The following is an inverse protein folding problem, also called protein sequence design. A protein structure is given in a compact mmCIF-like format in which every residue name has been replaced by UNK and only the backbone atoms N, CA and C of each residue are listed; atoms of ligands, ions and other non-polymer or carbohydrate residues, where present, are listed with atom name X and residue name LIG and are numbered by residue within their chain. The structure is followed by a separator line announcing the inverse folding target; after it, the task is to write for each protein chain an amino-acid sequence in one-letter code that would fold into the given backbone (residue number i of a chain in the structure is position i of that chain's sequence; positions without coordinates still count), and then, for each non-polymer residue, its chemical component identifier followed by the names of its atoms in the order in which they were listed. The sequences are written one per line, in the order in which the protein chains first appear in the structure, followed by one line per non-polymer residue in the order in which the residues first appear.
data_IF_739023194756
#
_entry.id   IF_739023194756
#
_cell.length_a   1.000
_cell.length_b   1.000
_cell.length_c   1.000
_cell.angle_alpha   90.00
_cell.angle_beta   90.00
_cell.angle_gamma   90.00
#
_symmetry.space_group_name_H-M   'P 1'
#
loop_
_entity.id
_entity.type
_entity.pdbx_description
1 polymer ?
#
# COMPACT_ATOMS: atom_id res chain seq x y z
N UNK A 1 28.76 -58.80 63.23
CA UNK A 1 29.20 -58.98 61.49
C UNK A 1 29.17 -57.13 61.27
N UNK A 2 30.51 -56.83 61.04
CA UNK A 2 31.99 -57.11 60.14
C UNK A 2 31.20 -55.96 59.22
N UNK A 3 32.32 -54.89 58.56
CA UNK A 3 33.10 -54.50 59.20
C UNK A 3 33.58 -53.30 58.30
N UNK A 4 34.56 -52.21 59.05
CA UNK A 4 35.23 -50.92 58.45
C UNK A 4 36.43 -51.28 57.69
N UNK A 5 36.46 -50.14 56.61
CA UNK A 5 37.81 -49.68 56.15
C UNK A 5 37.63 -48.46 55.32
N UNK A 6 38.13 -47.22 55.67
CA UNK A 6 39.46 -46.60 55.09
C UNK A 6 39.65 -46.45 53.66
N UNK A 7 39.41 -45.53 53.04
CA UNK A 7 40.75 -43.76 52.91
C UNK A 7 41.86 -44.60 51.76
N UNK A 8 41.67 -43.85 50.54
CA UNK A 8 42.94 -43.14 50.27
C UNK A 8 42.97 -42.32 49.61
N UNK A 9 44.15 -41.08 49.44
CA UNK A 9 44.71 -40.09 49.48
C UNK A 9 44.71 -40.15 47.84
N UNK A 10 44.55 -39.17 46.60
CA UNK A 10 45.20 -39.52 45.36
C UNK A 10 45.46 -37.32 45.01
N UNK A 11 46.36 -37.01 44.98
CA UNK A 11 46.71 -35.93 44.89
C UNK A 11 46.67 -35.48 43.96
N UNK A 12 46.21 -34.12 43.14
CA UNK A 12 46.79 -33.45 41.66
C UNK A 12 47.40 -33.57 40.64
N UNK A 13 46.66 -32.79 39.70
CA UNK A 13 47.97 -32.32 39.17
C UNK A 13 46.88 -30.76 38.54
N UNK A 14 46.87 -29.63 38.27
CA UNK A 14 46.50 -28.60 37.26
C UNK A 14 47.10 -28.63 36.42
N UNK A 15 46.35 -27.92 35.69
CA UNK A 15 46.76 -27.53 34.33
C UNK A 15 46.47 -26.39 33.88
N UNK A 16 46.53 -25.02 33.66
CA UNK A 16 45.97 -23.88 33.28
C UNK A 16 45.80 -23.57 32.08
N UNK A 17 45.40 -22.72 32.01
CA UNK A 17 45.45 -21.92 30.27
C UNK A 17 44.61 -22.19 29.18
N UNK A 18 43.87 -21.92 28.65
CA UNK A 18 43.61 -20.02 28.15
C UNK A 18 42.49 -20.09 27.51
N UNK A 19 41.38 -18.49 27.68
CA UNK A 19 40.45 -18.70 27.59
C UNK A 19 40.03 -18.12 25.68
N UNK A 20 38.58 -19.18 25.29
CA UNK A 20 38.58 -18.46 23.89
C UNK A 20 38.15 -17.26 23.84
N UNK A 21 38.70 -16.73 22.84
CA UNK A 21 39.02 -15.05 22.75
C UNK A 21 37.64 -15.07 21.63
N UNK A 22 37.16 -13.92 22.30
CA UNK A 22 36.28 -13.05 21.45
C UNK A 22 37.11 -13.34 19.79
N UNK A 23 36.38 -14.11 19.09
CA UNK A 23 36.08 -14.16 17.97
C UNK A 23 35.29 -13.45 16.93
N UNK A 24 35.42 -12.41 16.52
CA UNK A 24 35.40 -11.25 15.32
C UNK A 24 33.71 -11.51 14.88
N UNK A 25 33.19 -10.19 15.11
CA UNK A 25 32.34 -9.76 14.02
C UNK A 25 32.42 -10.46 12.56
N UNK A 26 31.42 -11.21 11.89
CA UNK A 26 31.49 -11.62 10.84
C UNK A 26 31.14 -10.05 9.77
N UNK A 27 31.78 -9.90 8.91
CA UNK A 27 31.44 -8.55 8.22
C UNK A 27 30.35 -8.81 7.83
N UNK A 28 29.54 -7.89 8.00
CA UNK A 28 28.12 -7.49 6.59
C UNK A 28 28.23 -7.58 5.04
N UNK A 29 28.01 -8.85 4.80
CA UNK A 29 27.92 -8.70 2.99
C UNK A 29 26.91 -7.98 2.80
N UNK A 30 27.45 -6.42 2.68
CA UNK A 30 26.55 -5.41 1.90
C UNK A 30 26.89 -6.10 0.18
N UNK A 31 25.74 -6.85 0.09
CA UNK A 31 25.25 -7.18 -0.87
C UNK A 31 24.90 -5.85 -1.86
N UNK A 32 25.65 -5.51 -2.84
CA UNK A 32 26.15 -4.35 -3.68
C UNK A 32 24.54 -4.11 -4.25
N UNK A 33 24.16 -2.77 -3.67
CA UNK A 33 22.85 -2.05 -4.29
C UNK A 33 23.18 -1.99 -5.45
N UNK A 34 22.65 -2.55 -6.74
CA UNK A 34 22.31 -2.48 -8.12
C UNK A 34 21.86 -1.32 -8.38
N UNK A 35 22.25 -0.31 -8.06
CA UNK A 35 21.56 0.96 -8.88
C UNK A 35 20.52 1.12 -9.56
N UNK A 36 19.46 0.71 -9.49
CA UNK A 36 18.40 1.03 -10.46
C UNK A 36 17.94 2.41 -10.45
N UNK A 37 18.30 2.33 -12.59
CA UNK A 37 18.45 4.17 -12.64
C UNK A 37 17.32 4.51 -12.91
N UNK A 38 17.54 6.01 -12.77
CA UNK A 38 16.53 7.39 -13.43
C UNK A 38 15.40 6.79 -12.90
N UNK A 39 14.51 8.13 -12.90
CA UNK A 39 13.16 8.40 -12.40
C UNK A 39 11.77 7.69 -13.12
N UNK A 40 11.67 6.87 -12.29
CA UNK A 40 10.15 5.57 -12.90
C UNK A 40 9.46 6.50 -13.19
N UNK A 41 8.69 6.96 -14.55
CA UNK A 41 7.38 6.94 -14.34
C UNK A 41 6.33 6.08 -14.57
N UNK A 42 5.26 6.55 -15.17
CA UNK A 42 4.03 5.03 -15.30
C UNK A 42 4.51 4.50 -17.00
N UNK A 43 5.11 4.96 -17.66
CA UNK A 43 5.07 4.36 -18.67
C UNK A 43 6.64 3.69 -18.73
N UNK A 44 7.12 4.05 -18.42
CA UNK A 44 8.82 3.46 -17.91
C UNK A 44 8.39 2.28 -16.89
N UNK A 45 7.62 2.11 -16.12
CA UNK A 45 7.01 0.99 -15.46
C UNK A 45 6.20 -0.04 -16.41
N UNK A 46 5.60 0.05 -17.76
CA UNK A 46 5.58 -0.59 -18.52
C UNK A 46 6.40 -1.06 -19.59
N UNK A 47 7.02 -0.39 -19.64
CA UNK A 47 8.81 -0.73 -20.31
C UNK A 47 9.54 -2.05 -19.43
N UNK A 48 9.30 -2.16 -18.62
CA UNK A 48 10.08 -3.21 -18.25
C UNK A 48 9.72 -4.80 -18.01
N UNK A 49 10.61 -5.35 -18.35
CA UNK A 49 10.53 -6.84 -18.67
C UNK A 49 10.00 -7.49 -17.77
N UNK A 50 9.48 -8.08 -18.06
CA UNK A 50 8.56 -9.41 -16.91
C UNK A 50 9.33 -10.00 -15.82
N UNK A 51 10.39 -10.30 -15.98
CA UNK A 51 11.29 -10.71 -15.05
C UNK A 51 11.72 -9.94 -14.12
N UNK A 52 11.66 -8.33 -14.34
CA UNK A 52 12.14 -7.58 -13.76
C UNK A 52 10.75 -6.66 -12.41
N UNK A 53 9.59 -7.26 -13.39
CA UNK A 53 8.57 -7.17 -12.52
C UNK A 53 8.21 -7.93 -11.29
N UNK A 54 8.69 -9.15 -11.82
CA UNK A 54 8.30 -10.14 -10.89
C UNK A 54 9.56 -10.29 -9.57
N UNK A 55 10.64 -9.93 -9.87
CA UNK A 55 11.72 -9.57 -9.06
C UNK A 55 11.33 -8.62 -8.15
N UNK A 56 10.62 -7.28 -8.47
CA UNK A 56 11.04 -6.31 -8.08
C UNK A 56 9.48 -6.36 -7.44
N UNK A 57 8.25 -6.49 -7.92
CA UNK A 57 6.91 -6.21 -7.89
C UNK A 57 6.33 -7.76 -7.12
N UNK A 58 6.86 -8.31 -7.78
CA UNK A 58 5.54 -10.22 -7.23
C UNK A 58 6.70 -10.62 -6.23
N UNK A 59 7.25 -10.17 -5.20
CA UNK A 59 7.72 -11.16 -4.41
C UNK A 59 6.77 -12.10 -3.73
N UNK A 60 5.57 -11.81 -3.74
CA UNK A 60 4.58 -12.96 -3.47
C UNK A 60 4.75 -14.19 -4.22
N UNK A 61 5.12 -14.37 -5.68
CA UNK A 61 5.26 -15.37 -6.20
C UNK A 61 5.84 -16.40 -5.10
N UNK A 62 7.41 -15.62 -5.07
CA UNK A 62 8.48 -16.66 -4.41
C UNK A 62 8.45 -16.89 -3.25
N UNK A 63 7.17 -16.63 -2.76
CA UNK A 63 7.50 -17.17 -0.74
C UNK A 63 6.09 -18.36 -1.40
N UNK A 64 6.47 -19.13 -2.09
CA UNK A 64 5.70 -20.36 -1.98
C UNK A 64 5.61 -20.96 -0.78
N UNK A 65 4.61 -21.85 -0.74
CA UNK A 65 4.38 -22.89 0.26
C UNK A 65 5.69 -23.94 0.61
N UNK A 66 5.65 -24.70 1.58
CA UNK A 66 6.24 -25.87 2.33
C UNK A 66 5.49 -26.75 1.08
N UNK A 67 7.46 -27.56 0.28
CA UNK A 67 7.42 -28.43 -1.08
C UNK A 67 5.96 -29.05 -1.00
N UNK A 68 5.37 -29.48 -0.26
CA UNK A 68 4.20 -30.16 -0.26
C UNK A 68 3.18 -29.60 0.11
N UNK A 69 2.72 -28.51 0.39
CA UNK A 69 1.44 -27.65 0.60
C UNK A 69 1.28 -27.13 -0.88
N UNK A 70 -0.20 -27.46 -1.14
CA UNK A 70 -1.09 -26.56 -2.37
C UNK A 70 -1.24 -25.31 -2.08
N UNK A 71 -1.48 -24.90 -3.48
CA UNK A 71 -1.56 -23.11 -2.90
C UNK A 71 -3.00 -23.03 -3.28
N UNK A 72 -3.27 -22.88 -2.46
CA UNK A 72 -4.90 -22.71 -2.02
C UNK A 72 -5.91 -22.07 -2.79
N UNK A 73 -4.81 -20.54 -3.45
CA UNK A 73 -5.60 -19.18 -3.95
C UNK A 73 -5.47 -20.01 -5.42
N UNK A 74 -5.17 -20.79 -6.09
CA UNK A 74 -5.28 -21.61 -7.27
C UNK A 74 -6.71 -22.89 -7.24
N UNK A 75 -6.94 -23.09 -5.60
CA UNK A 75 -8.15 -23.53 -5.88
C UNK A 75 -9.70 -22.93 -6.15
N UNK A 76 -9.46 -21.84 -5.96
CA UNK A 76 -10.58 -20.89 -5.69
C UNK A 76 -11.55 -20.95 -6.74
N UNK A 77 -13.18 -21.19 -6.78
CA UNK A 77 -13.98 -21.06 -7.78
C UNK A 77 -14.34 -19.23 -7.52
N UNK A 78 -13.60 -18.54 -8.74
CA UNK A 78 -13.62 -17.52 -9.55
C UNK A 78 -13.77 -17.11 -10.86
N UNK A 79 -14.65 -18.23 -10.97
CA UNK A 79 -15.17 -18.25 -12.61
C UNK A 79 -15.53 -17.24 -13.25
N UNK A 80 -16.98 -16.86 -12.62
CA UNK A 80 -17.85 -15.81 -13.12
C UNK A 80 -16.89 -14.69 -13.14
N UNK A 81 -15.90 -13.96 -12.24
CA UNK A 81 -15.19 -13.03 -12.38
C UNK A 81 -13.71 -13.07 -13.36
N UNK A 82 -13.21 -13.95 -13.25
CA UNK A 82 -11.91 -14.29 -14.40
C UNK A 82 -13.43 -14.49 -15.94
N UNK A 83 -14.17 -14.73 -16.19
CA UNK A 83 -15.35 -14.98 -17.25
C UNK A 83 -15.25 -12.97 -17.38
N UNK A 84 -15.84 -12.28 -16.74
CA UNK A 84 -15.81 -10.86 -16.85
C UNK A 84 -15.05 -10.03 -17.34
N UNK A 85 -13.81 -10.81 -16.85
CA UNK A 85 -11.91 -10.14 -17.10
C UNK A 85 -11.73 -10.58 -18.20
N UNK A 86 -12.01 -11.60 -18.73
CA UNK A 86 -11.66 -11.76 -20.11
C UNK A 86 -12.45 -11.75 -21.16
N UNK A 87 -13.84 -11.42 -20.69
CA UNK A 87 -14.74 -10.37 -21.85
C UNK A 87 -14.45 -9.42 -22.07
N UNK A 88 -13.81 -8.25 -21.07
CA UNK A 88 -13.82 -7.24 -21.34
C UNK A 88 -12.29 -7.01 -21.91
N UNK A 89 -10.93 -7.98 -21.95
CA UNK A 89 -9.89 -8.15 -22.71
C UNK A 89 -10.05 -8.31 -23.83
N UNK A 90 -10.78 -9.56 -23.88
CA UNK A 90 -10.64 -9.81 -25.66
C UNK A 90 -12.26 -9.11 -26.31
N UNK A 91 -13.29 -9.11 -26.07
CA UNK A 91 -14.41 -8.93 -26.66
C UNK A 91 -14.15 -7.14 -26.51
N UNK A 92 -13.78 -5.99 -25.77
CA UNK A 92 -14.03 -4.72 -25.62
C UNK A 92 -12.37 -4.26 -25.80
N UNK A 93 -11.31 -5.22 -25.95
CA UNK A 93 -9.62 -4.74 -26.56
C UNK A 93 -9.31 -4.13 -25.40
N UNK A 94 -9.98 -4.03 -24.02
CA UNK A 94 -9.04 -3.31 -22.49
C UNK A 94 -8.05 -4.02 -22.01
N UNK A 95 -6.72 -3.35 -21.60
CA UNK A 95 -5.48 -3.40 -21.27
C UNK A 95 -6.19 -4.40 -19.98
N UNK A 96 -5.41 -4.85 -19.13
CA UNK A 96 -5.37 -5.91 -18.45
C UNK A 96 -5.55 -5.12 -16.85
N UNK A 97 -6.29 -5.33 -15.88
CA UNK A 97 -6.85 -4.21 -14.58
C UNK A 97 -5.11 -4.13 -13.81
N UNK A 98 -4.86 -3.41 -13.63
CA UNK A 98 -3.34 -2.68 -13.07
C UNK A 98 -3.99 -2.47 -11.15
N UNK A 99 -3.15 -3.39 -10.49
CA UNK A 99 -3.46 -3.49 -9.07
C UNK A 99 -2.22 -3.21 -8.33
N UNK A 100 -2.35 -2.01 -7.65
CA UNK A 100 -1.23 -1.29 -6.48
C UNK A 100 -1.13 -2.13 -5.28
N UNK A 101 -0.27 -2.88 -4.46
CA UNK A 101 -0.79 -3.24 -3.37
C UNK A 101 0.25 -2.59 -2.19
N UNK A 102 -0.12 -1.77 -1.26
CA UNK A 102 0.69 -1.41 -0.44
C UNK A 102 0.24 -2.06 0.89
N UNK A 103 1.38 -2.23 1.56
CA UNK A 103 1.64 -2.78 3.36
C UNK A 103 2.08 -1.62 4.40
N UNK A 104 1.59 -2.16 5.43
CA UNK A 104 1.83 -0.94 6.63
C UNK A 104 3.04 -1.44 7.56
N UNK A 105 3.79 -2.09 7.21
CA UNK A 105 5.16 -2.83 8.18
C UNK A 105 6.16 -2.69 7.52
N UNK A 106 6.94 -3.05 7.99
CA UNK A 106 8.58 -3.29 8.08
C UNK A 106 9.47 -4.16 8.90
N UNK A 107 8.24 -4.61 9.55
CA UNK A 107 8.99 -5.95 10.21
C UNK A 107 9.63 -7.43 9.58
N UNK A 108 10.39 -7.82 10.16
CA UNK A 108 10.88 -8.77 9.44
C UNK A 108 9.75 -9.96 8.93
N UNK A 109 8.61 -10.50 9.84
CA UNK A 109 7.72 -11.12 10.04
C UNK A 109 6.75 -10.09 9.90
N UNK A 110 5.97 -9.34 9.48
CA UNK A 110 5.45 -8.77 9.08
C UNK A 110 3.51 -9.79 8.37
N UNK A 111 2.56 -9.27 9.28
CA UNK A 111 1.44 -10.23 8.73
C UNK A 111 0.67 -8.95 7.93
N UNK A 112 0.99 -7.55 7.96
CA UNK A 112 0.27 -6.90 6.89
C UNK A 112 0.58 -7.20 5.08
N UNK A 113 1.90 -7.29 5.41
CA UNK A 113 3.03 -7.98 4.61
C UNK A 113 2.15 -9.30 3.81
N UNK A 114 2.34 -10.12 4.53
CA UNK A 114 1.87 -11.38 3.94
C UNK A 114 0.41 -11.87 3.89
N UNK A 115 -0.85 -10.66 4.79
CA UNK A 115 -1.89 -10.79 3.99
C UNK A 115 -2.24 -9.66 2.56
N UNK A 116 -1.18 -8.60 2.31
CA UNK A 116 -0.96 -8.45 1.02
C UNK A 116 -0.66 -9.07 0.00
N UNK A 117 0.14 -10.04 0.23
CA UNK A 117 0.70 -11.66 -0.41
C UNK A 117 -0.30 -12.45 -0.60
N UNK A 118 -1.14 -12.71 0.24
CA UNK A 118 -2.48 -13.30 -0.24
C UNK A 118 -3.03 -12.97 -1.36
N UNK A 119 -3.48 -11.66 -0.99
CA UNK A 119 -4.47 -10.90 -1.60
C UNK A 119 -3.61 -10.64 -2.94
N UNK A 120 -2.70 -10.17 -3.52
CA UNK A 120 -2.03 -10.58 -4.63
C UNK A 120 -1.95 -11.20 -5.33
N UNK A 121 -2.19 -12.79 -4.66
CA UNK A 121 -2.31 -14.02 -5.29
C UNK A 121 -3.89 -14.28 -6.03
N UNK A 122 -4.58 -13.66 -4.63
CA UNK A 122 -6.00 -14.24 -5.04
C UNK A 122 -6.39 -13.26 -6.15
N UNK A 123 -6.19 -11.99 -6.43
CA UNK A 123 -6.19 -10.80 -7.80
C UNK A 123 -5.24 -11.11 -8.99
N UNK A 124 -4.04 -11.95 -8.78
CA UNK A 124 -3.33 -12.11 -9.80
C UNK A 124 -4.20 -13.77 -10.53
N UNK A 125 -4.70 -14.59 -9.75
CA UNK A 125 -5.78 -15.26 -9.83
C UNK A 125 -6.38 -15.40 -10.52
N UNK A 126 -7.47 -14.33 -10.30
CA UNK A 126 -8.59 -13.49 -10.99
C UNK A 126 -8.26 -12.70 -12.60
N UNK A 127 -6.58 -12.56 -12.71
CA UNK A 127 -6.22 -12.03 -14.23
C UNK A 127 -6.01 -10.66 -14.00
N UNK A 128 -5.61 -9.93 -13.06
CA UNK A 128 -5.18 -8.62 -12.88
C UNK A 128 -3.59 -8.62 -12.49
N UNK A 129 -3.07 -7.40 -13.22
CA UNK A 129 -1.72 -7.36 -13.08
C UNK A 129 -1.28 -6.68 -11.97
N UNK A 130 -0.92 -7.51 -10.69
CA UNK A 130 -0.60 -6.74 -9.52
C UNK A 130 0.77 -6.44 -9.28
N UNK A 131 0.92 -5.27 -8.66
CA UNK A 131 2.20 -5.17 -7.88
C UNK A 131 2.50 -4.63 -6.80
N UNK A 132 3.51 -5.14 -5.92
CA UNK A 132 3.31 -4.49 -4.57
C UNK A 132 4.24 -3.80 -4.48
N UNK A 133 4.44 -2.51 -3.98
CA UNK A 133 5.20 -1.84 -3.29
C UNK A 133 5.89 -1.92 -2.06
N UNK A 134 7.46 -2.13 -2.06
CA UNK A 134 7.72 -2.43 -1.08
C UNK A 134 8.35 -0.87 0.10
N UNK A 135 7.94 -0.57 0.56
CA UNK A 135 7.84 0.83 1.59
C UNK A 135 9.56 0.62 2.21
N UNK A 136 9.91 -0.07 2.43
CA UNK A 136 11.87 0.09 2.63
C UNK A 136 12.35 0.76 2.11
N UNK A 137 13.44 1.68 2.67
CA UNK A 137 14.07 2.75 2.25
C UNK A 137 13.12 4.05 1.68
N UNK A 138 11.68 4.47 1.88
CA UNK A 138 10.80 5.16 1.62
C UNK A 138 11.09 6.92 2.98
N UNK A 139 11.46 7.29 2.68
CA UNK A 139 11.91 8.90 3.43
C UNK A 139 10.11 9.26 4.15
N UNK A 140 10.48 9.97 5.05
CA UNK A 140 9.69 10.50 5.44
C UNK A 140 9.23 11.42 4.79
N UNK A 141 8.16 11.98 4.54
CA UNK A 141 7.41 12.86 3.76
C UNK A 141 8.35 14.27 4.61
N UNK A 142 8.57 15.18 3.12
CA UNK A 142 8.70 16.30 3.89
C UNK A 142 10.54 16.76 4.10
N UNK A 143 11.19 15.20 4.83
CA UNK A 143 12.37 14.94 4.97
C UNK A 143 13.32 14.85 3.66
N UNK A 144 12.79 15.16 2.30
CA UNK A 144 13.53 15.09 1.47
C UNK A 144 13.21 15.34 -0.26
N UNK A 145 13.61 15.76 -0.91
CA UNK A 145 12.72 16.22 -2.33
C UNK A 145 12.18 15.08 -2.71
N UNK A 146 10.78 15.14 -3.51
CA UNK A 146 10.07 14.65 -4.33
C UNK A 146 10.97 13.74 -5.87
N UNK A 147 12.36 14.23 -5.45
CA UNK A 147 12.85 13.32 -6.52
C UNK A 147 13.85 12.12 -6.00
N UNK A 148 13.56 11.62 -4.85
CA UNK A 148 14.20 10.82 -4.53
C UNK A 148 13.80 9.44 -4.85
N UNK A 149 14.10 8.30 -5.23
CA UNK A 149 14.07 7.36 -6.17
C UNK A 149 12.55 6.59 -5.57
N UNK A 150 12.63 5.85 -4.28
CA UNK A 150 11.40 5.15 -3.84
C UNK A 150 10.10 6.63 -3.86
N UNK A 151 10.43 7.65 -3.81
CA UNK A 151 8.81 8.51 -3.97
C UNK A 151 8.28 8.57 -5.86
N UNK A 152 9.45 8.51 -6.32
CA UNK A 152 9.15 8.52 -7.81
C UNK A 152 8.36 6.93 -7.87
N UNK A 153 9.02 6.07 -7.70
CA UNK A 153 8.67 4.68 -7.33
C UNK A 153 6.99 4.44 -7.50
N UNK A 154 7.01 4.97 -5.99
CA UNK A 154 5.84 5.32 -5.09
C UNK A 154 4.68 5.97 -6.53
N UNK A 155 4.68 6.98 -6.48
CA UNK A 155 3.90 7.93 -7.71
C UNK A 155 3.46 7.16 -8.69
N UNK A 156 4.86 6.77 -9.43
CA UNK A 156 4.33 5.79 -10.68
C UNK A 156 3.68 4.66 -10.44
N UNK A 157 3.88 4.48 -9.99
CA UNK A 157 2.91 3.04 -9.27
C UNK A 157 1.30 3.22 -9.23
N UNK A 158 1.10 4.59 -8.35
CA UNK A 158 0.10 5.01 -8.75
C UNK A 158 -0.69 5.76 -9.55
N UNK A 159 0.12 6.10 -10.55
CA UNK A 159 -0.75 6.62 -11.72
C UNK A 159 -0.48 5.78 -12.54
N UNK A 160 0.22 4.90 -12.62
CA UNK A 160 0.02 3.34 -13.37
C UNK A 160 -1.49 2.31 -12.90
N UNK A 161 -1.32 2.42 -11.39
CA UNK A 161 -3.18 1.63 -11.20
C UNK A 161 -4.14 1.85 -11.54
N UNK A 162 -4.95 0.87 -11.91
CA UNK A 162 -6.46 1.37 -11.73
C UNK A 162 -7.13 0.95 -10.60
N UNK A 163 -6.96 -0.18 -9.72
CA UNK A 163 -7.52 -0.57 -8.56
C UNK A 163 -6.02 -0.37 -7.51
N UNK A 164 -6.10 -0.03 -6.10
CA UNK A 164 -5.60 -0.01 -5.09
C UNK A 164 -5.79 -1.05 -4.07
N UNK A 165 -4.98 -1.63 -3.06
CA UNK A 165 -5.46 -2.17 -1.80
C UNK A 165 -4.34 -1.89 -0.99
N UNK A 166 -5.08 -1.79 0.08
CA UNK A 166 -4.05 -0.85 1.30
C UNK A 166 -3.95 -1.74 2.54
N UNK A 167 -3.11 -2.60 2.73
CA UNK A 167 -3.00 -3.36 4.07
C UNK A 167 -2.48 -3.05 4.99
N UNK A 168 -3.21 -2.32 6.36
CA UNK A 168 -2.31 -1.29 7.57
C UNK A 168 -2.15 -2.86 8.67
N UNK A 169 -1.45 -3.02 9.34
CA UNK A 169 -1.45 -3.30 10.60
C UNK A 169 -2.75 -1.84 11.54
N UNK A 170 -2.98 -2.64 12.63
CA UNK A 170 -3.11 -1.85 13.81
C UNK A 170 -2.27 -1.45 14.62
N UNK A 171 -1.70 -0.10 15.17
CA UNK A 171 -0.82 -0.11 15.99
C UNK A 171 -1.20 0.91 16.77
N UNK A 172 -1.03 1.18 18.24
CA UNK A 172 -1.96 1.94 19.18
C UNK A 172 -3.27 2.19 18.80
N UNK A 173 -3.66 1.36 18.18
CA UNK A 173 -5.12 1.62 18.00
C UNK A 173 -5.99 2.36 16.43
N UNK A 174 -4.40 2.53 15.95
CA UNK A 174 -4.93 3.23 14.44
C UNK A 174 -3.87 2.96 13.91
N UNK A 175 -3.89 3.31 12.11
CA UNK A 175 -2.99 3.04 11.39
C UNK A 175 -1.16 3.67 11.29
N UNK A 176 -0.66 2.77 10.86
CA UNK A 176 0.61 2.37 11.34
C UNK A 176 1.63 4.07 10.39
N UNK A 177 2.40 4.45 11.29
CA UNK A 177 3.11 5.48 10.14
C UNK A 177 4.20 5.15 8.75
N UNK A 178 4.30 3.83 8.79
CA UNK A 178 4.56 3.23 7.53
C UNK A 178 3.57 3.38 6.08
N UNK A 179 2.13 3.39 6.75
CA UNK A 179 1.23 3.04 6.02
C UNK A 179 0.82 4.74 5.44
N UNK A 180 0.92 5.60 6.41
CA UNK A 180 0.36 6.87 6.25
C UNK A 180 1.35 7.75 5.59
N UNK A 181 2.89 7.76 5.89
CA UNK A 181 3.51 7.76 5.06
C UNK A 181 3.83 7.57 3.44
N UNK A 182 3.46 6.72 3.15
CA UNK A 182 3.11 6.13 1.62
C UNK A 182 1.80 6.80 0.88
N UNK A 183 1.04 7.04 2.08
CA UNK A 183 -0.32 7.91 1.14
C UNK A 183 0.11 9.01 1.27
N UNK A 184 0.69 9.63 1.84
CA UNK A 184 1.21 11.16 2.30
C UNK A 184 2.13 11.88 1.19
N UNK A 185 2.39 10.89 0.56
CA UNK A 185 3.92 10.65 -0.98
C UNK A 185 2.97 11.00 -2.03
N UNK A 186 1.79 10.72 -2.16
CA UNK A 186 1.09 10.65 -3.14
C UNK A 186 -0.04 11.86 -3.12
N UNK A 187 0.40 12.93 -4.32
CA UNK A 187 -0.38 14.01 -4.21
C UNK A 187 -1.68 14.18 -4.80
N UNK A 188 -3.08 14.76 -4.44
CA UNK A 188 -4.02 15.05 -5.20
C UNK A 188 -3.76 15.15 -6.45
N UNK A 189 -2.59 15.81 -6.87
CA UNK A 189 -2.58 16.51 -8.38
C UNK A 189 -0.98 16.83 -8.61
N UNK A 190 -0.76 16.28 -10.18
CA UNK A 190 1.03 16.74 -10.75
C UNK A 190 0.32 17.22 -12.04
N UNK A 191 0.88 18.44 -11.54
CA UNK A 191 0.37 19.66 -13.11
C UNK A 191 -1.18 18.57 -13.57
N UNK A 192 -1.74 18.25 -14.53
CA UNK A 192 -2.72 17.70 -14.76
C UNK A 192 -3.18 16.34 -14.36
N UNK A 193 -2.24 15.46 -14.39
CA UNK A 193 -2.26 13.94 -13.62
C UNK A 193 -2.86 13.97 -12.27
N UNK A 194 -3.96 13.09 -12.12
CA UNK A 194 -4.26 12.76 -10.58
C UNK A 194 -4.13 11.38 -10.13
N UNK A 195 -3.57 11.45 -9.64
CA UNK A 195 -2.67 10.05 -9.42
C UNK A 195 -3.70 8.40 -8.63
N UNK A 196 -4.72 9.33 -8.03
CA UNK A 196 -5.48 8.18 -7.13
C UNK A 196 -7.13 8.77 -8.21
N UNK A 197 -7.39 9.78 -8.53
CA UNK A 197 -9.18 10.31 -8.54
C UNK A 197 -9.90 9.16 -9.42
N UNK A 198 -10.70 8.68 -9.02
CA UNK A 198 -11.67 7.56 -9.59
C UNK A 198 -11.18 6.63 -9.91
N UNK A 199 -9.81 5.80 -9.06
CA UNK A 199 -9.32 4.71 -9.05
C UNK A 199 -10.02 3.83 -7.95
N UNK A 200 -10.29 2.62 -7.99
CA UNK A 200 -10.89 1.72 -7.16
C UNK A 200 -10.02 1.49 -5.55
N UNK A 201 -10.56 1.05 -4.70
CA UNK A 201 -9.73 1.04 -3.46
C UNK A 201 -10.87 -0.03 -2.67
N UNK A 202 -9.85 -1.12 -1.84
CA UNK A 202 -10.22 -2.16 -1.28
C UNK A 202 -9.21 -1.70 -0.19
N UNK A 203 -9.48 -1.90 1.39
CA UNK A 203 -8.97 -1.56 2.32
C UNK A 203 -8.95 -3.24 3.00
N UNK A 204 -7.64 -3.37 4.30
CA UNK A 204 -7.61 -4.61 5.14
C UNK A 204 -7.03 -4.14 6.02
N UNK A 205 -6.92 -4.64 7.30
CA UNK A 205 -5.83 -4.75 8.24
C UNK A 205 -5.59 -5.69 8.98
N UNK A 206 -4.91 -6.09 9.52
CA UNK A 206 -4.75 -6.66 10.77
C UNK A 206 -3.96 -6.82 12.33
N UNK A 207 -4.47 -7.17 13.26
CA UNK A 207 -4.59 -6.69 14.45
C UNK A 207 -3.76 -7.92 14.97
N UNK A 208 -3.00 -7.61 16.08
CA UNK A 208 -2.39 -8.39 17.11
C UNK A 208 -3.04 -8.61 18.49
N UNK A 209 -4.25 -7.99 18.77
CA UNK A 209 -5.13 -8.55 19.36
C UNK A 209 -6.83 -9.25 18.92
N UNK A 210 -7.76 -8.88 20.00
CA UNK A 210 -9.30 -9.10 19.19
C UNK A 210 -9.57 -7.90 18.12
N UNK A 211 -10.78 -8.62 17.26
CA UNK A 211 -10.79 -7.72 16.50
C UNK A 211 -11.28 -6.12 16.72
N UNK A 212 -10.65 -5.66 15.57
CA UNK A 212 -11.19 -4.26 15.83
C UNK A 212 -11.37 -3.60 14.41
N UNK A 213 -11.70 -1.90 13.80
CA UNK A 213 -12.10 -1.50 12.97
C UNK A 213 -11.63 -0.04 12.87
N UNK A 214 -11.23 0.29 13.43
CA UNK A 214 -10.43 1.70 13.94
C UNK A 214 -9.37 1.99 12.33
N UNK A 215 -8.47 0.93 11.84
CA UNK A 215 -7.28 0.97 11.33
C UNK A 215 -8.13 1.35 9.44
N UNK A 216 -8.88 0.35 9.48
CA UNK A 216 -9.77 0.75 8.01
C UNK A 216 -10.78 1.44 8.22
N UNK A 217 -11.26 2.10 9.08
CA UNK A 217 -12.36 3.67 9.43
C UNK A 217 -11.56 4.43 8.74
N UNK A 218 -10.00 4.40 9.36
CA UNK A 218 -9.44 5.85 9.21
C UNK A 218 -9.08 5.62 7.46
N UNK A 219 -8.63 4.25 7.11
CA UNK A 219 -8.10 4.31 5.58
C UNK A 219 -9.52 4.34 4.59
N UNK A 220 -10.28 4.21 4.97
CA UNK A 220 -11.63 4.27 4.18
C UNK A 220 -11.95 5.79 3.74
N UNK A 221 -11.80 6.79 5.20
CA UNK A 221 -11.60 7.97 5.28
C UNK A 221 -9.86 9.10 4.45
N UNK A 222 -9.26 8.41 4.50
CA UNK A 222 -8.45 8.61 3.58
C UNK A 222 -8.20 8.63 1.99
N UNK A 223 -9.21 7.20 1.72
CA UNK A 223 -9.88 6.30 0.65
C UNK A 223 -10.65 7.55 -0.24
N UNK A 224 -11.39 8.34 0.68
CA UNK A 224 -12.85 9.67 0.19
C UNK A 224 -11.54 10.51 0.14
N UNK A 225 -10.50 11.30 1.09
CA UNK A 225 -9.54 12.23 0.76
C UNK A 225 -8.68 12.06 -0.38
N UNK A 226 -8.61 11.11 -1.08
CA UNK A 226 -7.74 10.61 -2.25
C UNK A 226 -8.32 10.48 -3.65
N UNK A 227 -9.80 10.54 -2.88
CA UNK A 227 -10.88 10.76 -4.41
C UNK A 227 -10.89 9.10 -5.31
N UNK A 228 -10.95 8.17 -4.36
CA UNK A 228 -11.14 6.86 -4.19
C UNK A 228 -12.71 6.13 -4.24
N UNK A 229 -12.75 5.57 -5.14
CA UNK A 229 -13.58 4.51 -4.76
C UNK A 229 -13.87 3.44 -4.10
N UNK A 230 -14.28 3.62 -2.89
CA UNK A 230 -13.54 2.74 -1.62
C UNK A 230 -14.82 1.69 -1.60
N UNK A 231 -14.36 0.34 -1.56
CA UNK A 231 -15.73 -0.53 -1.72
C UNK A 231 -16.41 -0.84 -0.86
N UNK A 232 -17.35 -1.14 -0.60
CA UNK A 232 -17.96 -1.47 0.91
C UNK A 232 -17.31 -2.56 1.52
N UNK A 233 -17.23 -3.70 0.84
CA UNK A 233 -16.36 -4.58 1.86
C UNK A 233 -15.05 -4.43 2.07
N UNK A 234 -14.94 -5.12 3.07
CA UNK A 234 -13.32 -4.81 3.85
C UNK A 234 -13.03 -6.25 4.51
N UNK A 235 -11.56 -6.38 4.92
CA UNK A 235 -11.07 -7.45 5.60
C UNK A 235 -10.46 -7.05 6.95
N UNK A 236 -10.97 -7.30 7.98
CA UNK A 236 -9.58 -7.08 9.20
C UNK A 236 -9.89 -8.75 10.10
N UNK A 237 -8.23 -8.46 10.21
CA UNK A 237 -7.99 -10.24 10.69
C UNK A 237 -7.78 -10.16 12.22
N UNK A 238 -8.16 -10.51 13.13
CA UNK A 238 -8.01 -10.31 14.71
C UNK A 238 -6.67 -11.97 14.52
N UNK A 239 -6.13 -11.30 15.46
CA UNK A 239 -5.10 -12.03 16.35
C UNK A 239 -4.13 -12.52 15.06
N UNK A 240 -3.83 -11.66 14.24
CA UNK A 240 -3.19 -12.40 13.12
C UNK A 240 -2.08 -13.18 13.03
N UNK A 241 -1.30 -13.78 14.15
CA UNK A 241 -0.39 -14.21 14.21
C UNK A 241 -0.91 -15.87 14.55
N UNK A 242 -1.84 -15.55 14.76
CA UNK A 242 -2.84 -17.50 15.04
C UNK A 242 -3.23 -18.01 13.75
N UNK A 243 -3.41 -17.29 12.70
CA UNK A 243 -3.92 -17.11 11.21
C UNK A 243 -2.95 -17.71 9.90
N UNK A 244 -1.63 -17.67 10.39
CA UNK A 244 -1.14 -18.42 9.40
C UNK A 244 -0.25 -19.30 10.02
N UNK A 245 0.40 -20.20 8.58
CA UNK A 245 0.74 -21.15 9.05
C UNK A 245 1.97 -20.90 9.09
N UNK A 246 3.47 -21.97 9.49
CA UNK A 246 4.79 -21.97 9.49
C UNK A 246 5.51 -21.45 8.32
N UNK A 247 4.61 -21.76 7.47
CA UNK A 247 5.07 -21.35 5.78
C UNK A 247 4.75 -20.06 5.67
N UNK A 248 4.19 -19.05 6.22
CA UNK A 248 3.75 -17.88 6.61
C UNK A 248 2.20 -17.58 5.61
N UNK A 249 1.54 -18.68 5.30
CA UNK A 249 0.38 -18.73 4.41
C UNK A 249 -0.70 -18.82 5.52
N UNK A 250 -2.02 -17.84 4.99
CA UNK A 250 -3.19 -17.94 4.80
C UNK A 250 -4.03 -19.32 5.73
N UNK A 251 -4.27 -19.35 6.78
CA UNK A 251 -4.95 -20.78 6.77
C UNK A 251 -6.66 -20.60 6.84
N UNK A 252 -7.00 -21.42 6.29
CA UNK A 252 -8.82 -22.05 6.36
C UNK A 252 -9.59 -20.68 7.42
N UNK A 253 -10.03 -20.05 7.07
CA UNK A 253 -10.84 -19.13 7.96
C UNK A 253 -11.85 -18.24 7.08
N UNK A 254 -13.09 -18.23 8.08
CA UNK A 254 -13.90 -16.65 7.53
C UNK A 254 -13.54 -15.74 7.25
N UNK A 255 -12.29 -15.07 7.99
CA UNK A 255 -11.18 -14.10 7.43
C UNK A 255 -10.45 -14.40 6.24
N UNK A 256 -10.47 -15.37 5.73
CA UNK A 256 -10.16 -15.78 4.46
C UNK A 256 -10.77 -15.45 3.41
N UNK A 257 -12.06 -16.06 3.59
CA UNK A 257 -12.96 -16.43 2.58
C UNK A 257 -13.20 -14.75 2.79
N UNK A 258 -13.09 -13.43 4.06
CA UNK A 258 -13.34 -12.61 3.85
C UNK A 258 -12.61 -11.86 2.30
N UNK A 259 -10.70 -12.30 3.00
CA UNK A 259 -10.35 -11.59 2.14
C UNK A 259 -10.37 -11.74 0.42
N UNK A 260 -11.13 -12.60 0.55
CA UNK A 260 -11.04 -13.35 -1.01
C UNK A 260 -12.41 -12.41 -1.84
N UNK A 261 -13.28 -12.50 -0.92
CA UNK A 261 -14.32 -11.95 -1.34
C UNK A 261 -14.25 -10.28 -1.61
N UNK A 262 -13.37 -9.25 -0.77
CA UNK A 262 -13.17 -8.74 -0.69
C UNK A 262 -11.85 -8.44 -2.59
N UNK A 263 -11.39 -9.30 -2.49
CA UNK A 263 -10.71 -9.11 -3.99
C UNK A 263 -11.64 -9.35 -5.32
N UNK A 264 -12.35 -10.21 -5.21
CA UNK A 264 -13.40 -10.54 -5.96
C UNK A 264 -14.31 -8.87 -6.07
N UNK A 265 -14.43 -8.40 -5.15
CA UNK A 265 -15.17 -6.85 -4.96
C UNK A 265 -14.78 -5.96 -5.73
N UNK A 266 -13.68 -6.10 -5.17
CA UNK A 266 -12.37 -4.53 -5.99
C UNK A 266 -12.51 -5.13 -7.34
N UNK A 267 -12.59 -6.36 -8.35
CA UNK A 267 -12.10 -6.58 -9.70
C UNK A 267 -13.87 -5.95 -10.22
N UNK A 268 -14.60 -6.86 -9.52
CA UNK A 268 -16.01 -6.24 -10.30
C UNK A 268 -16.49 -4.68 -10.36
N UNK A 269 -16.07 -4.22 -8.86
CA UNK A 269 -16.00 -2.48 -9.27
C UNK A 269 -14.92 -1.57 -10.06
N UNK A 270 -14.06 -2.34 -10.18
CA UNK A 270 -12.88 -2.05 -11.24
C UNK A 270 -13.31 -1.92 -12.38
N UNK A 271 -14.02 -3.01 -12.99
CA UNK A 271 -14.37 -3.57 -14.40
C UNK A 271 -15.34 -2.70 -14.64
N UNK A 272 -16.22 -2.26 -13.65
CA UNK A 272 -17.73 -1.34 -14.04
C UNK A 272 -17.06 0.10 -14.21
N UNK A 273 -16.44 0.55 -13.40
CA UNK A 273 -15.69 1.86 -13.03
C UNK A 273 -14.93 2.61 -13.66
N UNK A 274 -13.69 1.77 -14.23
CA UNK A 274 -12.44 1.95 -15.07
C UNK A 274 -13.13 2.93 -16.04
N UNK A 275 -13.81 2.27 -17.54
CA UNK A 275 -14.46 2.65 -18.18
C UNK A 275 -14.94 4.43 -18.34
N UNK A 276 -15.32 4.55 -17.27
CA UNK A 276 -16.11 5.96 -17.07
C UNK A 276 -14.94 6.65 -15.70
N UNK A 277 -13.81 6.60 -16.11
CA UNK A 277 -13.33 7.49 -14.49
C UNK A 277 -13.05 9.11 -14.74
N UNK A 278 -12.84 9.21 -16.15
CA UNK A 278 -13.13 10.61 -17.23
C UNK A 278 -14.28 11.04 -16.60
N UNK A 279 -15.46 10.90 -17.48
CA UNK A 279 -16.66 10.90 -17.00
C UNK A 279 -17.09 11.23 -15.53
N UNK A 280 -16.70 10.35 -14.63
CA UNK A 280 -17.09 10.40 -12.85
C UNK A 280 -16.70 11.48 -12.43
N UNK A 281 -15.11 11.78 -13.13
CA UNK A 281 -14.54 13.02 -12.75
C UNK A 281 -14.89 14.44 -13.06
N UNK A 282 -15.74 14.34 -14.07
CA UNK A 282 -16.15 15.63 -14.81
C UNK A 282 -16.99 16.41 -14.20
N UNK A 283 -16.26 17.49 -13.12
CA UNK A 283 -17.18 18.39 -12.01
C UNK A 283 -17.79 19.71 -12.87
N UNK A 284 -19.22 19.62 -12.13
CA UNK A 284 -19.84 21.00 -12.67
C UNK A 284 -18.80 22.14 -11.82
N UNK A 285 -18.38 21.89 -10.93
CA UNK A 285 -17.74 23.35 -10.57
C UNK A 285 -16.16 23.49 -10.56
N UNK A 286 -15.88 22.35 -11.55
CA UNK A 286 -14.16 22.58 -12.79
C UNK A 286 -14.75 22.80 -14.13
N UNK A 287 -16.15 22.75 -14.93
CA UNK A 287 -16.31 22.78 -16.10
C UNK A 287 -16.35 24.67 -15.55
N UNK A 288 -17.11 25.04 -14.51
CA UNK A 288 -17.49 26.45 -14.12
C UNK A 288 -15.92 27.41 -14.45
N UNK A 289 -15.28 26.83 -13.54
CA UNK A 289 -13.83 27.56 -13.38
C UNK A 289 -13.46 27.03 -15.00
N UNK A 290 -12.85 26.05 -15.73
CA UNK A 290 -12.49 26.11 -16.67
C UNK A 290 -12.91 27.19 -17.82
N UNK A 291 -14.36 26.96 -17.55
CA UNK A 291 -15.14 28.17 -18.63
C UNK A 291 -14.33 30.07 -18.18
N UNK A 292 -13.99 30.27 -16.78
CA UNK A 292 -13.84 31.57 -16.62
C UNK A 292 -12.39 31.61 -16.62
N UNK A 293 -11.96 30.92 -16.44
CA UNK A 293 -10.07 30.91 -16.35
C UNK A 293 -9.46 29.96 -17.73
N UNK A 294 -10.23 29.23 -18.29
CA UNK A 294 -9.70 28.57 -19.40
C UNK A 294 -8.72 27.30 -19.09
N UNK A 295 -8.59 26.87 -17.33
CA UNK A 295 -7.84 26.33 -16.96
C UNK A 295 -8.12 26.23 -15.25
N UNK A 296 -8.02 24.65 -14.82
CA UNK A 296 -8.08 24.70 -13.41
C UNK A 296 -6.97 25.84 -12.45
N UNK A 297 -7.63 26.39 -11.66
CA UNK A 297 -6.76 27.00 -10.36
C UNK A 297 -5.89 26.15 -9.99
N UNK A 298 -5.05 26.54 -9.16
CA UNK A 298 -4.15 25.59 -8.08
C UNK A 298 -5.00 26.31 -6.71
N UNK A 299 -5.01 25.16 -5.62
CA UNK A 299 -5.51 25.79 -4.50
C UNK A 299 -5.29 27.15 -4.04
N UNK A 300 -4.11 27.39 -4.27
CA UNK A 300 -3.45 28.62 -3.80
C UNK A 300 -3.72 29.69 -4.49
N UNK A 301 -3.85 29.82 -5.83
CA UNK A 301 -4.54 30.72 -6.74
C UNK A 301 -5.84 31.00 -6.55
N UNK A 302 -7.09 29.65 -6.06
CA UNK A 302 -8.31 30.16 -5.67
C UNK A 302 -8.39 30.82 -4.68
N UNK A 303 -7.29 30.45 -3.38
CA UNK A 303 -7.21 31.15 -1.72
C UNK A 303 -6.97 32.74 -2.22
N UNK A 304 -5.80 32.80 -3.37
CA UNK A 304 -5.16 34.22 -3.48
C UNK A 304 -6.65 34.90 -4.10
N UNK A 305 -7.53 34.44 -4.97
CA UNK A 305 -8.50 35.05 -5.95
C UNK A 305 -9.17 35.26 -4.42
N UNK A 306 -9.84 34.39 -3.92
CA UNK A 306 -10.81 34.61 -2.95
C UNK A 306 -10.29 35.75 -2.25
N UNK A 307 -8.92 35.82 -1.53
CA UNK A 307 -8.67 37.02 -0.47
C UNK A 307 -8.73 38.26 -1.52
N UNK A 308 -8.13 38.53 -2.62
CA UNK A 308 -8.50 39.34 -3.43
C UNK A 308 -9.86 39.54 -3.42
N UNK A 309 -11.09 39.48 -3.73
CA UNK A 309 -12.26 39.82 -3.91
C UNK A 309 -12.85 40.04 -2.31
N UNK A 310 -12.38 39.49 -1.43
CA UNK A 310 -12.92 40.12 -0.03
C UNK A 310 -12.00 41.13 0.51
N UNK A 311 -11.08 41.49 -0.06
CA UNK A 311 -10.67 42.55 0.31
C UNK A 311 -10.96 43.95 -0.59
N UNK A 312 -11.55 43.92 -1.91
CA UNK A 312 -12.23 44.52 -2.84
C UNK A 312 -13.38 45.12 -2.21
N UNK A 313 -13.92 44.01 -1.81
CA UNK A 313 -15.59 43.85 -1.25
C UNK A 313 -15.51 44.71 0.40
N UNK A 314 -14.90 45.08 0.95
CA UNK A 314 -14.06 45.17 2.37
C UNK A 314 -13.78 46.88 1.67
N UNK A 315 -13.08 47.33 0.75
CA UNK A 315 -12.91 48.37 0.26
C UNK A 315 -14.05 49.27 0.17
N UNK A 316 -14.77 48.23 -0.95
CA UNK A 316 -16.24 49.27 -1.48
C UNK A 316 -17.18 49.43 0.03
N UNK A 317 -17.29 48.59 0.84
CA UNK A 317 -17.99 49.05 2.08
C UNK A 317 -17.37 50.13 2.56
N UNK A 318 -16.09 49.97 2.87
CA UNK A 318 -15.65 51.21 3.78
C UNK A 318 -15.98 52.35 3.06
N UNK A 319 -15.97 52.68 1.40
CA UNK A 319 -16.25 54.15 0.87
C UNK A 319 -17.60 54.37 0.88
N UNK A 320 -18.45 53.18 1.01
CA UNK A 320 -19.99 53.56 1.09
C UNK A 320 -19.93 54.03 2.14
N UNK A 321 -19.21 53.87 3.24
CA UNK A 321 -19.58 54.41 5.08
C UNK A 321 -19.08 56.03 4.89
N UNK A 322 -17.77 56.15 4.08
CA UNK A 322 -17.81 57.39 4.04
C UNK A 322 -18.47 58.75 3.06
N UNK A 323 -18.95 57.76 2.28
CA UNK A 323 -19.96 58.51 1.45
C UNK A 323 -21.07 59.24 2.48
N UNK A 324 -21.80 58.10 3.41
CA UNK A 324 -22.92 58.21 3.69
C UNK A 324 -22.48 59.56 5.35
N UNK A 325 -21.32 59.86 5.47
CA UNK A 325 -21.08 60.86 6.81
C UNK A 325 -20.79 62.06 6.23
N UNK A 326 -20.45 61.90 4.95
CA UNK A 326 -20.74 63.59 4.56
C UNK A 326 -21.56 64.23 3.55
N UNK A 327 -23.00 63.87 3.86
CA UNK A 327 -24.26 63.89 3.24
C UNK A 327 -25.34 64.42 4.40
#
# INVERSE_FOLDING_TARGET
MLLRTASTLGRRLAAASTPARHSLARPFAMTATTALGSPTTAASLEALSTQDVEARYRPYLATKNAADEPDWTAQLELDTVKDMVLRMRELQGQPEIKVLVLYGSLRERSFSRLTAYEASRVLSHIGADVRVFDPAGLPIKDGVSEKHDKVVELRALSEWSDAQLWVSPEQHGTITAVMKNQIDWIPLSVGSVRPTQGRTLAICQVNGGSQSFNTVNVLRQLGRWMRMWTIPNQSSLPKAWTQYTSSDRLMPSSNRDRLVDVCEELIKATLLLRPYVDLLGDRFSEREEKREHGRLRTQAETEAAKKASEAEKRKVDEQAKRGSEVA
#
